data_IF_095041937729
#
_entry.id   IF_095041937729
#
_cell.length_a   1.000
_cell.length_b   1.000
_cell.length_c   1.000
_cell.angle_alpha   90.00
_cell.angle_beta   90.00
_cell.angle_gamma   90.00
#
_symmetry.space_group_name_H-M   'P 1'
#
loop_
_entity.id
_entity.type
_entity.pdbx_description
1 polymer ?
#
# COMPACT_ATOMS: atom_id res chain seq x y z
N UNK A 1 20.08 50.56 -27.24
CA UNK A 1 19.59 49.82 -28.28
C UNK A 1 19.11 50.60 -29.69
N UNK A 2 20.16 51.27 -30.10
CA UNK A 2 20.12 52.53 -31.29
C UNK A 2 21.40 51.60 -32.74
N UNK A 3 22.31 50.88 -31.82
CA UNK A 3 23.31 50.48 -33.23
C UNK A 3 22.77 48.85 -33.54
N UNK A 4 22.15 48.37 -33.47
CA UNK A 4 21.64 47.08 -34.10
C UNK A 4 21.03 47.48 -35.16
N UNK A 5 19.90 48.76 -35.49
CA UNK A 5 19.13 48.94 -36.63
C UNK A 5 19.80 48.94 -37.96
N UNK A 6 20.97 49.60 -37.98
CA UNK A 6 21.90 49.71 -39.12
C UNK A 6 22.93 48.68 -39.69
N UNK A 7 22.70 47.96 -38.89
CA UNK A 7 23.24 46.31 -39.57
C UNK A 7 22.81 45.91 -40.84
N UNK A 8 21.47 45.50 -40.76
CA UNK A 8 20.86 45.25 -41.52
C UNK A 8 20.54 45.69 -42.62
N UNK A 9 20.57 46.48 -43.02
CA UNK A 9 20.05 47.35 -44.57
C UNK A 9 21.14 46.82 -45.49
N UNK A 10 22.35 46.58 -45.25
CA UNK A 10 23.15 45.85 -46.41
C UNK A 10 23.83 44.45 -46.77
N UNK A 11 22.63 43.78 -45.88
CA UNK A 11 22.69 42.42 -46.01
C UNK A 11 22.41 41.71 -47.06
N UNK A 12 22.44 41.33 -48.13
CA UNK A 12 22.17 40.18 -49.24
C UNK A 12 20.87 39.06 -48.25
N UNK A 13 19.81 39.31 -49.26
CA UNK A 13 18.45 38.75 -48.94
C UNK A 13 18.99 37.00 -48.29
N UNK A 14 20.06 36.54 -49.20
CA UNK A 14 20.44 35.02 -48.91
C UNK A 14 21.18 35.35 -47.42
N UNK A 15 21.93 36.20 -46.96
CA UNK A 15 22.24 35.90 -45.82
C UNK A 15 21.36 35.96 -45.02
N UNK A 16 20.00 37.06 -44.81
CA UNK A 16 18.86 36.87 -44.03
C UNK A 16 18.43 35.50 -43.86
N UNK A 17 18.02 35.04 -45.12
CA UNK A 17 17.54 33.74 -45.29
C UNK A 17 18.10 32.58 -44.69
N UNK A 18 19.45 32.95 -44.74
CA UNK A 18 20.57 31.53 -43.72
C UNK A 18 20.41 32.22 -42.30
N UNK A 19 20.22 33.15 -41.58
CA UNK A 19 20.20 33.38 -40.71
C UNK A 19 18.70 32.58 -40.02
N UNK A 20 17.51 33.27 -40.81
CA UNK A 20 16.37 32.64 -40.56
C UNK A 20 16.63 31.19 -40.20
N UNK A 21 16.95 30.69 -41.55
CA UNK A 21 17.08 28.94 -41.22
C UNK A 21 17.53 28.23 -40.47
N UNK A 22 18.80 29.36 -39.34
CA UNK A 22 19.95 28.69 -38.71
C UNK A 22 18.68 29.15 -37.19
N UNK A 23 18.03 30.31 -37.36
CA UNK A 23 17.32 30.53 -36.10
C UNK A 23 15.83 29.55 -36.11
N UNK A 24 15.17 28.99 -37.19
CA UNK A 24 14.30 27.68 -37.48
C UNK A 24 15.13 26.90 -36.70
N UNK A 25 15.73 26.17 -37.42
CA UNK A 25 17.09 25.38 -37.04
C UNK A 25 16.72 25.23 -35.63
N UNK A 26 17.90 26.20 -34.74
CA UNK A 26 18.24 26.44 -34.01
C UNK A 26 16.80 26.12 -32.58
N UNK A 27 15.87 26.69 -33.19
CA UNK A 27 14.32 26.46 -32.57
C UNK A 27 13.60 25.07 -32.35
N UNK A 28 14.34 24.62 -34.02
CA UNK A 28 13.50 22.88 -33.94
C UNK A 28 14.60 22.00 -32.89
N UNK A 29 15.49 22.61 -33.04
CA UNK A 29 16.39 21.83 -32.09
C UNK A 29 16.63 21.82 -30.82
N UNK A 30 16.25 23.19 -30.24
CA UNK A 30 15.79 23.32 -29.06
C UNK A 30 14.26 22.53 -28.21
N UNK A 31 13.68 22.76 -29.54
CA UNK A 31 11.96 22.13 -29.36
C UNK A 31 11.60 20.36 -29.01
N UNK A 32 13.07 20.01 -30.27
CA UNK A 32 13.40 18.57 -29.83
C UNK A 32 14.12 17.97 -28.38
N UNK A 33 14.77 18.98 -27.98
CA UNK A 33 15.33 18.65 -26.02
C UNK A 33 13.79 18.57 -25.39
N UNK A 34 12.89 19.31 -25.18
CA UNK A 34 12.09 19.04 -24.55
C UNK A 34 11.04 17.92 -24.60
N UNK A 35 11.18 17.31 -25.09
CA UNK A 35 10.30 15.93 -24.88
C UNK A 35 10.98 14.20 -25.60
N UNK A 36 12.13 14.50 -24.73
CA UNK A 36 12.62 13.26 -24.75
C UNK A 36 12.13 12.42 -23.72
N UNK A 37 11.14 11.68 -24.27
CA UNK A 37 10.07 10.99 -23.25
C UNK A 37 11.34 9.81 -22.59
N UNK A 38 10.89 9.69 -21.18
CA UNK A 38 12.19 8.69 -20.36
C UNK A 38 11.76 7.57 -21.34
N UNK A 39 12.74 6.41 -21.56
CA UNK A 39 13.10 5.33 -22.41
C UNK A 39 13.21 4.46 -20.58
N UNK A 40 13.92 4.61 -19.74
CA UNK A 40 14.45 3.97 -18.70
C UNK A 40 13.17 2.85 -18.18
N UNK A 41 12.81 1.74 -17.64
CA UNK A 41 11.42 1.60 -17.02
C UNK A 41 11.63 2.22 -15.42
N UNK A 42 10.53 2.41 -15.02
CA UNK A 42 9.92 3.02 -13.37
C UNK A 42 8.89 3.91 -14.01
N UNK A 43 8.76 4.75 -12.48
CA UNK A 43 8.62 5.99 -12.29
C UNK A 43 9.14 7.12 -12.11
N UNK A 44 8.69 8.01 -13.32
CA UNK A 44 9.33 9.48 -13.39
C UNK A 44 9.01 10.46 -12.87
N UNK A 45 8.88 10.90 -11.62
CA UNK A 45 8.30 12.16 -11.08
C UNK A 45 9.08 13.39 -11.29
N UNK A 46 8.85 14.26 -12.01
CA UNK A 46 10.18 15.52 -12.72
C UNK A 46 10.99 15.12 -13.03
N UNK A 47 12.21 15.36 -11.90
CA UNK A 47 13.70 15.11 -12.46
C UNK A 47 13.77 14.20 -11.71
N UNK A 48 13.12 13.27 -10.87
CA UNK A 48 13.41 11.67 -10.38
C UNK A 48 12.70 10.72 -10.98
N UNK A 49 14.19 9.70 -10.73
CA UNK A 49 13.43 8.22 -11.14
C UNK A 49 13.37 7.69 -9.76
N UNK A 50 12.25 6.42 -9.71
CA UNK A 50 11.95 5.44 -8.76
C UNK A 50 11.81 4.45 -9.64
N UNK A 51 12.44 3.03 -9.05
CA UNK A 51 12.86 2.07 -9.84
C UNK A 51 11.14 0.86 -9.58
N UNK A 52 10.70 0.14 -10.06
CA UNK A 52 9.57 -0.55 -9.59
C UNK A 52 9.97 -1.12 -8.20
N UNK A 53 11.30 -1.98 -7.95
CA UNK A 53 11.64 -2.77 -6.89
C UNK A 53 12.18 -1.35 -5.36
N UNK A 54 12.18 -0.18 -5.80
CA UNK A 54 11.60 0.65 -4.60
C UNK A 54 10.69 0.62 -4.55
N UNK A 55 9.79 1.25 -5.33
CA UNK A 55 8.28 1.65 -5.25
C UNK A 55 7.74 0.52 -4.59
N UNK A 56 7.85 -1.22 -5.08
CA UNK A 56 6.77 -1.99 -4.38
C UNK A 56 7.92 -1.85 -3.07
N UNK A 57 8.87 -2.04 -2.71
CA UNK A 57 9.35 -2.23 -1.38
C UNK A 57 8.62 -1.26 -0.50
N UNK A 58 8.77 0.05 -0.60
CA UNK A 58 8.17 1.07 -0.23
C UNK A 58 6.66 0.76 0.34
N UNK A 59 5.53 -0.09 -0.44
CA UNK A 59 4.84 -0.70 -0.48
C UNK A 59 4.72 -1.29 0.24
N UNK A 60 5.31 -2.09 0.35
CA UNK A 60 5.04 -3.11 1.85
C UNK A 60 5.88 -2.66 2.99
N UNK A 61 6.61 -1.76 3.20
CA UNK A 61 6.75 -1.21 4.27
C UNK A 61 5.63 0.12 4.63
N UNK A 62 4.96 0.40 3.76
CA UNK A 62 3.83 1.23 4.17
C UNK A 62 2.62 0.64 4.43
N UNK A 63 2.27 -0.79 3.94
CA UNK A 63 1.26 -1.49 4.67
C UNK A 63 1.98 -2.32 5.79
N UNK A 64 3.09 -2.68 6.13
CA UNK A 64 3.12 -3.16 7.45
C UNK A 64 2.94 -2.01 8.01
N UNK A 65 3.20 -0.78 8.30
CA UNK A 65 3.18 0.38 9.31
C UNK A 65 1.91 0.61 9.83
N UNK A 66 0.73 -0.05 9.09
CA UNK A 66 -0.83 -0.32 9.29
C UNK A 66 -0.85 -0.89 10.29
N UNK A 67 0.29 -1.83 11.15
CA UNK A 67 0.15 -3.13 12.09
C UNK A 67 0.98 -2.60 13.08
N UNK A 68 1.37 -1.17 13.22
CA UNK A 68 2.37 -1.38 14.24
C UNK A 68 1.80 -0.83 15.19
N UNK A 69 2.00 -1.22 16.88
CA UNK A 69 1.29 -0.32 17.99
C UNK A 69 1.94 0.77 18.47
N UNK A 70 3.22 0.91 18.20
CA UNK A 70 4.06 2.28 18.54
C UNK A 70 3.58 3.36 18.41
N UNK A 71 3.77 4.16 19.53
CA UNK A 71 3.10 5.67 19.36
C UNK A 71 3.92 6.04 18.79
N UNK A 72 5.16 5.98 18.08
CA UNK A 72 6.14 7.05 17.82
C UNK A 72 6.38 6.40 15.94
N UNK A 73 5.68 5.29 16.20
CA UNK A 73 5.73 4.90 14.33
C UNK A 73 4.70 5.62 13.55
N UNK A 74 5.69 5.84 12.01
CA UNK A 74 5.16 6.75 11.28
C UNK A 74 3.84 5.66 10.46
N UNK A 75 2.84 6.56 10.61
CA UNK A 75 1.55 6.23 9.81
C UNK A 75 1.15 6.39 8.63
N UNK A 76 0.52 5.55 7.78
CA UNK A 76 -0.12 5.60 6.66
C UNK A 76 -1.06 6.93 6.91
N UNK A 77 -1.15 8.15 5.56
CA UNK A 77 -1.42 9.05 5.97
C UNK A 77 -2.75 9.16 4.58
N UNK A 78 -4.08 9.34 5.59
CA UNK A 78 -5.27 9.46 4.90
C UNK A 78 -5.09 10.78 3.57
N UNK A 79 -5.58 10.35 2.70
CA UNK A 79 -5.63 11.52 1.40
C UNK A 79 -6.89 12.14 1.26
N UNK A 80 -7.16 10.70 1.01
CA UNK A 80 -9.38 11.13 0.59
C UNK A 80 -10.18 10.65 1.82
N UNK A 81 -10.64 10.95 1.99
CA UNK A 81 -11.73 10.92 3.16
C UNK A 81 -13.21 10.43 2.75
N UNK A 82 -13.31 9.28 2.72
CA UNK A 82 -14.90 8.15 2.57
C UNK A 82 -15.30 8.23 3.48
N UNK A 83 -16.57 7.95 3.66
CA UNK A 83 -17.62 7.46 4.50
C UNK A 83 -17.46 6.08 4.97
N UNK A 84 -17.00 5.11 4.33
CA UNK A 84 -16.54 3.64 4.11
C UNK A 84 -15.53 3.76 4.35
N UNK A 85 -14.98 3.10 5.59
CA UNK A 85 -13.58 2.79 6.21
C UNK A 85 -12.52 1.71 5.08
N UNK A 86 -13.72 0.99 4.12
CA UNK A 86 -13.04 0.01 3.20
C UNK A 86 -12.34 1.08 2.37
N UNK A 87 -12.76 2.26 1.52
CA UNK A 87 -12.56 3.00 0.69
C UNK A 87 -11.69 4.36 0.91
N UNK A 88 -11.06 4.16 2.51
CA UNK A 88 -9.89 4.73 2.90
C UNK A 88 -8.05 4.96 1.75
N UNK A 89 -8.09 5.81 1.11
CA UNK A 89 -6.74 6.29 0.12
C UNK A 89 -5.82 6.60 1.27
N UNK A 90 -4.55 6.03 1.15
CA UNK A 90 -3.42 6.76 1.75
C UNK A 90 -2.12 6.86 1.19
N UNK A 91 -1.28 7.53 1.55
CA UNK A 91 -0.24 8.16 0.89
C UNK A 91 1.34 7.85 2.29
N UNK A 92 2.15 7.61 1.20
CA UNK A 92 3.66 7.28 1.75
C UNK A 92 4.30 7.79 1.36
N UNK A 93 5.66 9.05 1.77
CA UNK A 93 6.47 9.21 0.94
C UNK A 93 7.75 8.17 0.55
N UNK A 94 8.60 8.91 -0.49
CA UNK A 94 9.66 7.30 -0.82
C UNK A 94 10.75 8.54 -0.77
N UNK A 95 12.05 8.04 -0.32
CA UNK A 95 12.38 6.60 -0.15
C UNK A 95 11.32 6.14 1.20
N UNK A 96 11.34 4.69 1.56
CA UNK A 96 11.00 4.14 2.38
C UNK A 96 11.21 4.89 3.68
N UNK A 97 12.63 5.15 4.12
CA UNK A 97 13.30 5.81 5.26
C UNK A 97 13.98 7.20 4.49
N UNK A 98 13.73 8.19 5.25
CA UNK A 98 14.95 8.99 4.92
C UNK A 98 16.51 8.91 5.06
N UNK A 99 16.79 9.02 3.80
CA UNK A 99 18.42 8.83 4.09
C UNK A 99 19.15 10.27 4.82
N UNK A 100 19.70 9.13 5.71
CA UNK A 100 20.61 10.21 7.05
C UNK A 100 21.71 10.83 6.33
N UNK A 101 21.99 11.40 4.94
CA UNK A 101 23.11 11.63 4.43
C UNK A 101 21.93 12.91 4.04
N UNK A 102 21.93 14.32 4.02
CA UNK A 102 21.45 15.56 3.71
C UNK A 102 22.79 16.06 2.69
N UNK A 103 23.53 15.12 1.92
CA UNK A 103 24.14 15.84 0.94
C UNK A 103 23.32 15.93 -0.25
N UNK A 104 22.87 17.31 -0.66
CA UNK A 104 22.80 18.25 -1.96
C UNK A 104 21.37 17.57 -2.72
N UNK A 105 20.68 16.66 -2.83
CA UNK A 105 19.61 16.65 -3.92
C UNK A 105 18.63 17.10 -2.95
N UNK A 106 17.86 18.34 -3.05
CA UNK A 106 16.26 18.39 -2.99
C UNK A 106 15.70 18.08 -1.95
N UNK A 107 15.57 18.75 -1.05
CA UNK A 107 14.26 19.04 0.13
C UNK A 107 12.92 19.23 -0.25
N UNK A 108 12.80 19.79 -1.96
CA UNK A 108 11.69 20.09 -2.19
C UNK A 108 10.52 19.15 -3.15
N UNK A 109 11.37 18.22 -3.61
CA UNK A 109 10.80 17.17 -4.99
C UNK A 109 10.35 15.41 -4.19
N UNK A 110 9.92 15.18 -2.82
CA UNK A 110 9.99 13.91 -2.37
C UNK A 110 8.37 13.26 -2.98
N UNK A 111 8.80 12.30 -4.07
CA UNK A 111 7.56 11.34 -4.74
C UNK A 111 6.93 10.33 -3.47
N UNK A 112 5.48 10.61 -3.85
CA UNK A 112 4.39 9.58 -2.47
C UNK A 112 4.42 8.49 -3.21
N UNK A 113 3.95 7.29 -3.05
CA UNK A 113 3.11 6.15 -3.16
C UNK A 113 1.94 6.21 -2.76
N UNK A 114 0.32 6.27 -3.47
CA UNK A 114 -0.69 6.30 -2.99
C UNK A 114 -1.11 4.83 -3.12
N UNK A 115 -2.12 4.54 -2.31
CA UNK A 115 -2.62 2.98 -1.72
C UNK A 115 -3.77 2.71 -1.11
N UNK A 116 -4.22 1.41 -1.31
CA UNK A 116 -5.33 1.05 -0.71
C UNK A 116 -5.26 0.49 0.67
N UNK A 117 -6.72 -0.13 1.14
CA UNK A 117 -6.13 -0.51 2.48
C UNK A 117 -5.52 -2.11 2.29
N UNK A 118 -5.78 -2.46 1.27
CA UNK A 118 -5.79 -3.95 0.36
C UNK A 118 -4.17 -3.68 0.00
N UNK A 119 -3.45 -2.93 0.48
CA UNK A 119 -2.28 -2.75 0.16
C UNK A 119 -1.86 -2.28 -1.38
N UNK A 120 -3.11 -2.31 -2.02
CA UNK A 120 -2.27 -2.01 -3.25
C UNK A 120 -2.56 -0.67 -4.01
N UNK A 121 -1.23 -0.76 -4.76
CA UNK A 121 -0.41 0.71 -5.24
C UNK A 121 -1.94 1.48 -6.01
N UNK A 122 -1.76 1.82 -6.16
CA UNK A 122 -3.01 2.72 -6.58
C UNK A 122 -1.92 3.59 -7.54
N UNK A 123 -1.38 4.72 -7.25
CA UNK A 123 -0.84 5.79 -8.43
C UNK A 123 0.95 6.00 -7.63
N UNK A 124 1.91 6.86 -8.15
CA UNK A 124 3.31 7.35 -7.62
C UNK A 124 2.35 8.66 -8.21
N UNK A 125 2.96 9.67 -6.77
CA UNK A 125 2.53 11.07 -7.57
C UNK A 125 3.96 11.98 -6.73
N UNK A 126 3.92 13.60 -7.46
CA UNK A 126 4.80 13.71 -6.57
C UNK A 126 4.58 15.28 -6.30
N UNK A 127 4.82 16.11 -5.50
CA UNK A 127 4.33 17.05 -5.03
C UNK A 127 5.17 18.53 -5.94
N UNK A 128 4.29 19.01 -6.61
CA UNK A 128 4.49 20.61 -7.16
C UNK A 128 4.62 21.70 -6.09
N UNK A 129 5.68 22.41 -5.28
CA UNK A 129 5.41 23.78 -4.76
C UNK A 129 5.09 24.84 -5.21
N UNK A 130 5.27 24.74 -6.86
CA UNK A 130 4.99 26.25 -7.53
C UNK A 130 3.21 25.86 -8.02
N UNK A 131 2.66 25.08 -7.50
CA UNK A 131 1.38 24.61 -7.91
C UNK A 131 0.39 24.47 -6.67
N UNK A 132 1.58 24.31 -5.98
CA UNK A 132 0.35 22.95 -4.53
C UNK A 132 -0.12 22.43 -4.58
N UNK A 133 0.21 21.55 -5.49
CA UNK A 133 -0.67 20.09 -5.91
C UNK A 133 0.19 18.76 -5.97
N UNK A 134 -0.46 17.75 -5.62
CA UNK A 134 0.00 16.51 -6.21
C UNK A 134 -0.18 16.14 -7.96
N UNK A 135 0.99 15.77 -8.16
CA UNK A 135 0.89 15.76 -9.65
C UNK A 135 1.42 13.98 -9.68
N UNK A 136 0.72 12.88 -11.03
CA UNK A 136 1.24 11.62 -11.11
C UNK A 136 2.22 11.95 -11.87
N UNK A 137 2.94 10.86 -11.39
CA UNK A 137 4.15 10.44 -11.91
C UNK A 137 4.16 9.64 -13.31
N UNK A 138 4.69 9.89 -14.47
CA UNK A 138 5.01 8.79 -15.78
C UNK A 138 5.54 7.37 -14.94
N UNK A 139 4.56 6.07 -15.61
CA UNK A 139 5.02 5.07 -15.42
C UNK A 139 5.56 4.10 -16.98
N UNK A 140 6.76 4.30 -17.03
CA UNK A 140 7.38 3.58 -18.06
C UNK A 140 7.67 2.23 -17.83
N UNK A 141 7.25 1.19 -19.03
CA UNK A 141 7.06 -0.30 -18.38
C UNK A 141 8.02 -0.61 -19.15
N UNK A 142 8.61 -1.64 -18.57
CA UNK A 142 10.08 -2.65 -18.88
C UNK A 142 9.26 -3.27 -19.94
N UNK A 143 10.03 -3.06 -21.20
CA UNK A 143 9.55 -3.91 -22.57
C UNK A 143 10.02 -5.20 -22.07
N UNK A 144 9.10 -6.03 -22.24
CA UNK A 144 9.78 -7.57 -21.52
C UNK A 144 10.25 -8.57 -23.15
N UNK A 145 11.33 -8.79 -23.21
CA UNK A 145 11.72 -9.91 -24.08
C UNK A 145 10.76 -10.84 -23.15
N UNK A 146 9.75 -11.52 -23.58
CA UNK A 146 8.94 -13.04 -23.40
C UNK A 146 10.02 -13.86 -23.58
N UNK A 147 10.96 -14.46 -22.85
CA UNK A 147 11.21 -15.52 -22.39
C UNK A 147 10.42 -16.43 -21.30
N UNK A 148 9.23 -17.15 -21.29
CA UNK A 148 8.27 -17.65 -21.18
C UNK A 148 9.41 -19.11 -20.40
N UNK A 149 9.60 -18.88 -19.34
CA UNK A 149 9.84 -19.90 -18.38
C UNK A 149 8.66 -20.43 -17.54
N UNK A 150 8.04 -21.81 -18.01
CA UNK A 150 7.38 -21.98 -17.27
C UNK A 150 7.57 -22.75 -16.35
N UNK A 151 7.61 -22.20 -14.73
CA UNK A 151 7.77 -22.25 -13.31
C UNK A 151 7.05 -23.12 -13.21
N UNK A 152 6.47 -24.48 -13.36
CA UNK A 152 5.55 -25.01 -12.42
C UNK A 152 5.21 -24.22 -11.15
N UNK A 153 3.84 -23.67 -11.13
CA UNK A 153 3.72 -22.86 -9.65
C UNK A 153 3.31 -24.15 -9.06
N UNK A 154 3.99 -24.45 -7.76
CA UNK A 154 3.93 -25.26 -6.49
C UNK A 154 2.83 -24.63 -6.15
N UNK A 155 1.19 -25.53 -6.10
CA UNK A 155 -0.21 -25.18 -5.36
C UNK A 155 0.53 -24.16 -3.91
N UNK A 156 0.60 -22.30 -4.13
CA UNK A 156 0.35 -21.67 -3.38
C UNK A 156 -0.48 -22.26 -2.00
N UNK A 157 -0.35 -22.38 -0.99
CA UNK A 157 -1.38 -22.82 0.10
C UNK A 157 -2.16 -21.85 0.54
N UNK A 158 -3.40 -22.15 0.91
CA UNK A 158 -4.25 -21.42 1.03
C UNK A 158 -4.20 -20.06 2.20
N UNK A 159 -4.20 -18.96 1.14
CA UNK A 159 -3.48 -17.47 2.00
C UNK A 159 -4.92 -16.84 2.22
N UNK A 160 -5.35 -16.44 3.27
CA UNK A 160 -6.14 -15.65 3.75
C UNK A 160 -5.86 -13.83 3.66
N UNK A 161 -6.45 -12.99 3.26
CA UNK A 161 -5.83 -11.82 3.62
C UNK A 161 -7.10 -11.11 3.89
N UNK A 162 -6.93 -9.87 4.91
CA UNK A 162 -7.86 -8.73 5.24
C UNK A 162 -6.61 -7.44 5.70
N UNK A 163 -6.62 -6.61 4.71
CA UNK A 163 -6.44 -5.49 4.46
C UNK A 163 -4.63 -5.76 4.61
N UNK A 164 -3.65 -5.52 5.60
CA UNK A 164 -2.67 -5.39 5.50
C UNK A 164 -2.00 -7.00 6.08
N UNK A 165 -2.93 -7.39 6.92
CA UNK A 165 -2.47 -9.05 7.06
C UNK A 165 -2.96 -10.21 6.14
N UNK A 166 -2.16 -11.13 6.36
CA UNK A 166 -2.15 -12.06 5.38
C UNK A 166 -1.73 -13.19 6.16
N UNK A 167 -2.52 -14.49 6.35
CA UNK A 167 -2.52 -15.78 6.92
C UNK A 167 -2.69 -16.32 6.10
N UNK A 168 -1.64 -17.77 6.22
CA UNK A 168 -2.15 -19.14 5.71
C UNK A 168 -2.88 -19.76 6.92
N UNK A 169 -4.01 -20.62 6.23
CA UNK A 169 -5.16 -21.15 7.16
C UNK A 169 -4.60 -22.21 7.99
N UNK A 170 -3.82 -22.55 7.53
CA UNK A 170 -3.06 -23.86 8.86
C UNK A 170 -2.05 -22.93 10.28
N UNK A 171 -1.96 -21.60 9.61
CA UNK A 171 -1.51 -20.99 10.70
C UNK A 171 -2.51 -20.40 12.01
N UNK A 172 -3.64 -20.11 11.28
CA UNK A 172 -5.09 -19.56 12.39
C UNK A 172 -5.73 -21.34 12.78
N UNK A 173 -5.28 -22.06 11.93
CA UNK A 173 -5.88 -23.73 12.76
C UNK A 173 -5.05 -24.04 13.94
N UNK A 174 -4.18 -24.20 14.05
CA UNK A 174 -2.69 -24.09 14.76
C UNK A 174 -2.85 -23.32 15.92
N UNK A 175 -3.11 -21.95 15.93
CA UNK A 175 -3.20 -21.05 16.78
C UNK A 175 -4.45 -21.26 17.17
N UNK A 176 -5.42 -21.77 16.92
CA UNK A 176 -6.65 -22.28 17.31
C UNK A 176 -6.48 -23.45 18.38
N UNK A 177 -5.89 -24.59 17.71
CA UNK A 177 -5.93 -25.47 18.59
C UNK A 177 -4.95 -25.34 19.69
N UNK A 178 -3.98 -24.44 19.83
CA UNK A 178 -3.24 -24.23 21.16
C UNK A 178 -3.86 -23.69 21.84
N UNK A 179 -4.79 -22.91 21.30
CA UNK A 179 -5.27 -22.02 22.46
C UNK A 179 -6.73 -23.04 22.89
N UNK A 180 -7.16 -23.68 22.36
CA UNK A 180 -8.34 -24.56 22.74
C UNK A 180 -7.91 -25.65 23.65
N UNK A 181 -6.62 -25.69 23.66
CA UNK A 181 -5.96 -26.77 24.83
C UNK A 181 -5.45 -25.87 26.18
N UNK A 182 -5.29 -24.60 25.79
CA UNK A 182 -5.21 -23.87 27.50
C UNK A 182 -6.12 -22.94 27.72
N UNK A 183 -7.09 -22.41 27.14
CA UNK A 183 -8.18 -21.44 27.19
C UNK A 183 -9.33 -21.87 26.26
N UNK A 184 -10.13 -22.10 26.18
CA UNK A 184 -11.89 -21.56 25.01
C UNK A 184 -11.44 -20.45 24.76
N UNK A 185 -11.52 -19.95 23.30
CA UNK A 185 -10.94 -18.59 23.35
C UNK A 185 -12.26 -17.76 23.89
N UNK A 186 -12.04 -16.35 24.52
CA UNK A 186 -13.71 -15.56 24.78
C UNK A 186 -14.45 -15.53 23.65
N UNK A 187 -15.42 -16.24 23.32
CA UNK A 187 -16.32 -15.26 21.94
C UNK A 187 -17.37 -14.77 22.56
N UNK A 188 -17.01 -13.30 21.53
CA UNK A 188 -17.53 -12.48 21.88
C UNK A 188 -19.37 -12.47 20.38
N UNK A 189 -20.06 -12.68 20.45
CA UNK A 189 -21.17 -13.14 19.98
C UNK A 189 -21.29 -11.55 18.73
N UNK A 190 -21.75 -11.51 17.80
CA UNK A 190 -21.76 -10.50 16.32
C UNK A 190 -23.26 -10.00 16.73
N UNK A 191 -23.27 -8.57 17.27
CA UNK A 191 -24.47 -8.40 17.13
C UNK A 191 -24.91 -8.18 15.41
N UNK A 192 -26.26 -8.56 15.73
CA UNK A 192 -27.22 -8.58 14.38
C UNK A 192 -26.83 -9.82 13.07
N UNK A 193 -26.40 -10.54 13.92
CA UNK A 193 -26.31 -11.90 12.80
C UNK A 193 -27.28 -13.40 13.58
N UNK A 194 -28.05 -13.06 14.22
CA UNK A 194 -28.97 -14.28 15.17
C UNK A 194 -29.56 -14.56 13.87
N UNK A 195 -30.86 -13.38 12.81
CA UNK A 195 -31.28 -14.02 11.97
C UNK A 195 -31.14 -14.83 10.57
N UNK A 196 -29.22 -14.75 10.45
CA UNK A 196 -28.74 -15.01 9.37
C UNK A 196 -28.53 -16.85 9.37
N UNK A 197 -28.82 -17.67 8.41
CA UNK A 197 -29.07 -18.58 8.01
C UNK A 197 -28.05 -19.47 8.59
N UNK A 198 -26.76 -18.84 8.60
CA UNK A 198 -25.35 -19.58 9.21
C UNK A 198 -25.10 -18.77 10.73
N UNK A 199 -26.41 -17.72 10.90
CA UNK A 199 -26.07 -17.03 12.52
C UNK A 199 -26.41 -17.87 13.51
N UNK A 200 -26.14 -17.22 14.85
CA UNK A 200 -25.45 -16.28 15.19
C UNK A 200 -23.54 -16.59 14.71
N UNK A 201 -23.36 -15.37 14.36
CA UNK A 201 -21.61 -15.14 14.27
C UNK A 201 -21.24 -15.17 16.02
N UNK A 202 -19.77 -15.33 15.61
CA UNK A 202 -19.00 -15.46 16.82
C UNK A 202 -17.75 -14.86 16.80
N UNK A 203 -16.90 -14.28 17.51
CA UNK A 203 -15.81 -13.94 17.56
C UNK A 203 -14.36 -13.68 18.41
N UNK A 204 -13.67 -14.49 17.93
CA UNK A 204 -12.43 -14.80 19.02
C UNK A 204 -10.86 -13.80 18.38
N UNK A 205 -10.84 -13.47 19.53
CA UNK A 205 -9.30 -12.79 19.30
C UNK A 205 -7.82 -13.48 19.50
N UNK A 206 -7.29 -13.18 18.35
CA UNK A 206 -6.26 -14.23 18.18
C UNK A 206 -4.98 -13.19 18.09
N UNK A 207 -4.25 -13.76 17.91
CA UNK A 207 -2.60 -13.18 17.77
C UNK A 207 -1.25 -13.73 17.13
N UNK A 208 -0.65 -13.25 16.05
CA UNK A 208 0.41 -13.37 15.13
C UNK A 208 1.62 -12.01 15.47
N UNK A 209 2.75 -12.95 16.06
CA UNK A 209 4.00 -12.35 15.54
C UNK A 209 4.53 -11.85 13.91
N UNK A 210 4.80 -10.74 13.72
CA UNK A 210 5.64 -10.59 12.47
C UNK A 210 6.38 -9.46 12.36
N UNK A 211 7.65 -9.42 11.76
CA UNK A 211 8.52 -8.44 11.88
C UNK A 211 8.53 -7.28 10.62
N UNK A 212 8.39 -6.37 11.54
CA UNK A 212 8.42 -4.73 11.40
C UNK A 212 10.14 -4.70 11.20
N UNK A 213 10.17 -3.94 10.22
CA UNK A 213 12.29 -3.41 10.80
C UNK A 213 12.50 -4.46 11.50
N UNK A 214 12.88 -5.43 11.57
CA UNK A 214 13.22 -6.25 12.08
C UNK A 214 13.18 -6.70 13.60
N UNK A 215 12.48 -5.95 14.02
CA UNK A 215 11.14 -5.82 15.38
C UNK A 215 10.66 -6.81 15.09
N UNK A 216 10.39 -8.04 16.40
CA UNK A 216 9.09 -8.63 15.93
C UNK A 216 7.74 -7.69 16.90
N UNK A 217 6.54 -8.01 16.00
CA UNK A 217 5.48 -7.24 16.85
C UNK A 217 4.12 -8.00 16.54
N UNK A 218 3.62 -7.89 17.54
CA UNK A 218 2.42 -9.06 17.95
C UNK A 218 1.03 -8.15 17.53
N UNK A 219 0.74 -8.83 16.27
CA UNK A 219 -0.55 -8.30 15.95
C UNK A 219 -1.55 -8.85 16.11
N UNK A 220 -2.73 -8.58 16.60
CA UNK A 220 -4.05 -9.24 17.12
C UNK A 220 -5.07 -8.72 15.82
N UNK A 221 -5.73 -9.72 16.29
CA UNK A 221 -6.90 -9.55 14.61
C UNK A 221 -7.68 -10.62 15.96
N UNK A 222 -9.20 -10.73 14.94
CA UNK A 222 -9.93 -11.42 15.31
C UNK A 222 -11.07 -12.28 14.37
N UNK A 223 -10.55 -13.84 14.42
CA UNK A 223 -11.14 -14.47 13.29
C UNK A 223 -13.12 -14.21 13.74
N UNK A 224 -14.05 -14.68 12.75
CA UNK A 224 -15.44 -14.25 12.71
C UNK A 224 -15.86 -15.96 12.62
N UNK A 225 -16.38 -16.83 12.85
CA UNK A 225 -16.59 -18.07 12.68
C UNK A 225 -18.26 -17.90 12.60
N UNK A 226 -18.92 -18.89 12.46
CA UNK A 226 -20.36 -19.43 12.50
C UNK A 226 -20.47 -20.40 13.51
N UNK A 227 -21.95 -20.82 13.19
CA UNK A 227 -22.83 -22.02 14.56
C UNK A 227 -21.93 -23.30 14.07
N UNK A 228 -21.37 -23.66 13.54
CA UNK A 228 -20.51 -24.85 12.70
C UNK A 228 -19.24 -24.68 12.78
N UNK A 229 -18.47 -23.35 13.87
CA UNK A 229 -17.23 -23.04 13.87
C UNK A 229 -16.40 -23.22 12.32
N UNK A 230 -17.08 -23.09 11.06
CA UNK A 230 -16.34 -22.33 10.37
C UNK A 230 -16.05 -20.66 10.05
N UNK A 231 -14.92 -20.61 10.03
CA UNK A 231 -13.97 -19.47 9.55
C UNK A 231 -14.76 -18.65 8.08
N UNK A 232 -15.50 -17.52 8.51
CA UNK A 232 -16.26 -16.46 7.61
C UNK A 232 -15.45 -15.30 7.46
N UNK A 233 -14.64 -14.91 8.35
CA UNK A 233 -14.35 -13.77 7.92
C UNK A 233 -12.74 -13.17 8.72
N UNK A 234 -12.24 -12.56 8.61
CA UNK A 234 -11.39 -11.50 10.16
C UNK A 234 -11.33 -10.35 9.86
N UNK A 235 -11.40 -9.85 11.06
CA UNK A 235 -11.23 -8.60 11.66
C UNK A 235 -9.69 -7.98 11.92
N UNK A 236 -9.36 -7.11 11.03
CA UNK A 236 -7.75 -6.63 11.29
C UNK A 236 -7.51 -5.10 12.06
N UNK A 237 -7.12 -4.49 12.96
CA UNK A 237 -7.42 -3.33 13.15
C UNK A 237 -5.84 -2.65 12.57
N UNK A 238 -6.12 -1.46 12.07
CA UNK A 238 -4.82 -0.44 11.17
C UNK A 238 -4.99 0.55 12.07
N UNK A 239 -4.06 0.82 12.33
CA UNK A 239 -3.08 2.12 12.49
C UNK A 239 -2.64 3.24 11.75
N UNK A 240 -3.42 4.19 11.31
CA UNK A 240 -3.68 5.32 10.70
C UNK A 240 -3.55 7.15 10.81
N UNK A 241 -2.92 7.32 10.25
CA UNK A 241 -3.03 9.36 10.25
C UNK A 241 -3.52 9.73 9.55
N UNK A 242 -4.46 11.06 10.06
CA UNK A 242 -5.15 12.19 9.76
C UNK A 242 -4.79 13.14 9.72
N UNK A 243 -4.70 13.85 8.66
CA UNK A 243 -4.21 15.87 8.72
C UNK A 243 -5.35 15.95 9.58
N UNK A 244 -5.47 17.19 10.40
CA UNK A 244 -6.13 17.99 11.13
C UNK A 244 -6.13 18.99 10.21
N UNK A 245 -7.46 19.31 9.50
CA UNK A 245 -7.85 20.78 8.67
C UNK A 245 -8.34 21.86 10.01
N UNK A 246 -7.68 22.58 10.21
CA UNK A 246 -8.22 23.50 11.33
C UNK A 246 -9.24 24.38 10.22
N UNK A 247 -10.01 24.33 10.52
CA UNK A 247 -10.62 25.59 9.84
C UNK A 247 -9.92 27.21 9.30
N UNK A 248 -9.96 27.25 8.35
CA UNK A 248 -9.69 28.85 7.94
C UNK A 248 -10.64 29.59 8.85
N UNK A 249 -9.81 30.14 10.38
CA UNK A 249 -10.63 31.36 10.23
C UNK A 249 -9.84 32.65 9.95
N UNK A 250 -11.03 33.21 9.08
CA UNK A 250 -10.70 34.72 8.30
C UNK A 250 -10.24 35.46 8.61
N UNK A 251 -9.70 35.25 10.01
CA UNK A 251 -9.13 36.62 10.65
C UNK A 251 -7.57 36.56 10.51
N UNK A 252 -7.25 37.55 9.49
CA UNK A 252 -5.64 37.64 9.16
C UNK A 252 -4.93 38.05 10.83
N UNK A 253 -3.87 37.18 11.10
CA UNK A 253 -2.62 37.74 11.24
C UNK A 253 -1.60 36.97 10.59
N UNK A 254 -0.71 37.90 9.59
CA UNK A 254 0.41 37.16 9.09
C UNK A 254 1.71 36.76 10.42
N UNK A 255 1.61 35.67 10.61
CA UNK A 255 2.46 34.95 11.51
C UNK A 255 3.16 34.17 9.95
N UNK A 256 4.26 34.65 9.43
CA UNK A 256 5.15 34.09 8.74
C UNK A 256 5.88 32.79 9.19
N UNK A 257 5.14 32.07 10.29
CA UNK A 257 5.15 30.41 10.71
C UNK A 257 4.68 29.54 9.93
N UNK A 258 5.17 28.57 9.27
CA UNK A 258 4.39 27.30 9.45
C UNK A 258 3.32 26.90 9.82
N UNK A 259 2.55 26.64 9.82
CA UNK A 259 1.30 26.44 10.33
C UNK A 259 1.68 24.82 10.12
N UNK A 260 2.29 24.13 10.99
CA UNK A 260 2.07 22.52 11.09
C UNK A 260 0.59 21.96 10.81
N UNK A 261 0.68 21.56 10.08
CA UNK A 261 -0.25 20.78 10.04
C UNK A 261 -0.54 19.26 11.50
N UNK A 262 -1.25 19.06 12.12
CA UNK A 262 -1.06 18.35 12.86
C UNK A 262 -1.84 16.82 12.73
N UNK A 263 -0.39 16.23 12.83
CA UNK A 263 -1.29 15.01 12.72
C UNK A 263 -1.70 14.14 13.46
N UNK A 264 -3.04 13.56 13.41
CA UNK A 264 -4.26 13.04 14.67
C UNK A 264 -4.07 10.98 14.26
N UNK A 265 -3.28 10.84 15.21
CA UNK A 265 -3.48 9.12 15.22
C UNK A 265 -4.82 8.42 15.78
N UNK A 266 -5.21 7.45 14.53
CA UNK A 266 -5.80 6.70 14.84
C UNK A 266 -6.18 5.14 14.35
N UNK A 267 -7.30 4.26 14.94
CA UNK A 267 -7.21 3.01 14.59
C UNK A 267 -8.71 2.90 13.77
N UNK A 268 -8.51 2.12 12.55
CA UNK A 268 -9.67 1.81 11.99
C UNK A 268 -9.98 0.25 12.52
N UNK A 269 -10.89 -0.42 11.68
CA UNK A 269 -11.13 -1.87 12.31
C UNK A 269 -11.97 -2.28 10.38
N UNK A 270 -10.90 -3.13 9.55
CA UNK A 270 -11.20 -3.54 8.55
C UNK A 270 -11.76 -4.92 8.67
N UNK A 271 -13.47 -5.26 8.67
CA UNK A 271 -13.68 -6.40 8.22
C UNK A 271 -13.80 -7.29 6.83
N UNK A 272 -13.10 -8.31 6.88
CA UNK A 272 -12.54 -9.12 5.21
C UNK A 272 -13.86 -10.50 5.89
N UNK A 273 -14.96 -10.36 4.90
CA UNK A 273 -15.28 -11.71 4.89
C UNK A 273 -14.85 -12.46 3.95
N UNK A 274 -14.84 -13.76 3.71
CA UNK A 274 -13.84 -14.73 3.25
C UNK A 274 -15.30 -15.92 2.23
N UNK A 275 -15.26 -15.85 0.60
CA UNK A 275 -15.59 -16.05 -0.05
C UNK A 275 -15.48 -17.85 0.09
N UNK A 276 -14.38 -18.15 0.50
CA UNK A 276 -14.69 -19.73 0.81
C UNK A 276 -14.45 -19.99 2.58
N UNK A 277 -15.21 -20.70 3.08
CA UNK A 277 -15.13 -20.93 4.49
C UNK A 277 -14.18 -22.30 4.50
N UNK A 278 -13.91 -22.16 6.18
CA UNK A 278 -12.82 -23.60 6.68
C UNK A 278 -12.85 -23.49 7.85
N UNK A 279 -12.93 -24.83 8.23
CA UNK A 279 -13.13 -25.32 9.54
C UNK A 279 -12.12 -24.49 10.60
N UNK A 280 -12.26 -23.91 11.51
CA UNK A 280 -11.32 -23.45 12.37
C UNK A 280 -10.33 -24.62 12.84
N UNK A 281 -10.71 -25.41 13.55
CA UNK A 281 -10.22 -26.50 13.75
C UNK A 281 -10.05 -27.53 12.49
N UNK A 282 -8.84 -28.16 12.25
CA UNK A 282 -8.32 -29.05 11.54
C UNK A 282 -9.01 -30.32 12.02
N UNK A 283 -10.15 -31.39 10.83
CA UNK A 283 -10.61 -32.16 10.70
C UNK A 283 -9.72 -33.02 11.58
N UNK A 284 -10.13 -33.64 12.66
CA UNK A 284 -9.11 -35.50 12.93
C UNK A 284 -9.36 -36.07 12.05
N UNK A 285 -8.76 -36.72 11.23
CA UNK A 285 -8.93 -37.85 10.24
C UNK A 285 -9.68 -38.56 11.30
N UNK A 286 -10.96 -39.39 11.02
CA UNK A 286 -11.54 -40.53 11.59
C UNK A 286 -10.50 -41.29 11.63
N UNK A 287 -10.23 -41.86 12.68
CA UNK A 287 -9.62 -43.30 12.89
C UNK A 287 -10.57 -44.28 12.28
N UNK A 288 -10.90 -44.26 10.95
CA UNK A 288 -12.02 -45.47 10.49
C UNK A 288 -10.97 -46.56 10.45
N UNK A 289 -10.65 -47.21 11.16
CA UNK A 289 -9.69 -48.54 11.92
C UNK A 289 -10.66 -49.00 12.92
N UNK A 290 -11.62 -49.14 12.61
CA UNK A 290 -12.51 -50.53 13.55
C UNK A 290 -11.73 -51.56 13.54
N UNK A 291 -10.61 -51.60 14.38
CA UNK A 291 -9.71 -53.08 14.75
C UNK A 291 -11.00 -54.28 14.71
N UNK A 292 -11.20 -54.98 13.93
CA UNK A 292 -11.66 -56.35 13.68
C UNK A 292 -11.48 -57.01 14.88
N UNK A 293 -11.70 -57.49 15.65
CA UNK A 293 -11.31 -58.18 16.80
C UNK A 293 -11.48 -59.43 16.40
N UNK A 294 -10.51 -60.13 15.87
CA UNK A 294 -11.02 -62.08 15.58
C UNK A 294 -11.45 -62.48 16.47
N UNK A 295 -12.55 -62.76 16.40
CA UNK A 295 -12.99 -63.92 17.08
C UNK A 295 -12.28 -65.62 16.86
N UNK A 296 -11.62 -65.73 17.90
CA UNK A 296 -11.53 -66.90 17.52
C UNK A 296 -12.58 -68.09 17.79
N UNK A 297 -12.33 -68.63 16.91
CA UNK A 297 -13.21 -69.81 16.65
C UNK A 297 -12.75 -70.78 17.57
N UNK A 298 -13.11 -71.35 18.60
CA UNK A 298 -12.21 -73.12 19.21
C UNK A 298 -13.20 -73.96 18.62
N UNK A 299 -12.67 -74.75 17.16
CA UNK A 299 -12.66 -75.71 17.03
C UNK A 299 -11.48 -77.05 17.21
#
# INVERSE_FOLDING_TARGET
MKNLKYAFRCQSLLLKAIFFMFLISANASLTLEDVKQPREPGYHCRNKKYTFSQVEATRRVACKAFLSTRDDARRPLVTQDHIDVENLIYQWSLPARPTNHPTDEGKNDKGKIVFNNRCELINVVYYDPNKIQDYLCQKVSKVSSITTSRKNKVPENPVVQCGSLALKIEEIQEYARSKFLHSLPEFFEVKNTFDRIDGPWKRALFSKTILISRQPHDVHYEIVVDKKDEVRGMVVTHHIGRKLISARTYDAVKYHGSRRTRLKKETIRLVCFFDKTFPLLRPTPSSDVSNPLKRKTLA
#
